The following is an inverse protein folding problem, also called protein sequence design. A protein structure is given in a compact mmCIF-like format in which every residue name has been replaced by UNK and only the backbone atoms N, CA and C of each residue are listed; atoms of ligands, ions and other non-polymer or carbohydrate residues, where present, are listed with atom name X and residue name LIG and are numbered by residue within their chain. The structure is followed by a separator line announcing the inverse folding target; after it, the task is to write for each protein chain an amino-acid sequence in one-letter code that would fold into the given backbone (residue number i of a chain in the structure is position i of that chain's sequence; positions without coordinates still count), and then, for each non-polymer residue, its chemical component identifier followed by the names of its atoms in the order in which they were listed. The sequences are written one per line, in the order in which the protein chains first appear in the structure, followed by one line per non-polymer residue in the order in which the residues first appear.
data_IF_081981746534
#
_entry.id   IF_081981746534
#
_cell.length_a   1.000
_cell.length_b   1.000
_cell.length_c   1.000
_cell.angle_alpha   90.00
_cell.angle_beta   90.00
_cell.angle_gamma   90.00
#
_symmetry.space_group_name_H-M   'P 1'
#
loop_
_entity.id
_entity.type
_entity.pdbx_description
1 polymer ?
#
# COMPACT_ATOMS: atom_id res chain seq x y z
N UNK A 1 2.43 -7.63 -14.48
CA UNK A 1 3.59 -8.46 -14.03
C UNK A 1 4.29 -7.07 -14.49
N UNK A 2 5.26 -6.68 -13.11
CA UNK A 2 4.88 -4.94 -12.97
C UNK A 2 6.48 -5.16 -11.80
N UNK A 3 7.45 -4.68 -12.36
CA UNK A 3 8.88 -3.99 -12.22
C UNK A 3 8.64 -3.33 -11.27
N UNK A 4 9.60 -2.90 -10.09
CA UNK A 4 9.33 -1.83 -8.80
C UNK A 4 10.02 -0.64 -10.02
N UNK A 5 10.30 0.42 -10.34
CA UNK A 5 10.93 1.76 -11.53
C UNK A 5 10.85 2.92 -10.03
N UNK A 6 11.92 3.44 -9.50
CA UNK A 6 12.18 4.25 -8.78
C UNK A 6 11.80 5.65 -9.20
N UNK A 7 12.03 5.71 -10.57
CA UNK A 7 11.31 7.47 -11.10
C UNK A 7 9.59 7.09 -11.08
N UNK A 8 9.05 6.37 -11.24
CA UNK A 8 7.67 6.20 -11.10
C UNK A 8 6.98 6.32 -9.77
N UNK A 9 7.46 4.99 -8.89
CA UNK A 9 6.71 4.28 -7.66
C UNK A 9 7.62 4.86 -6.30
N UNK A 10 9.13 5.11 -6.64
CA UNK A 10 9.45 5.86 -5.26
C UNK A 10 8.97 7.36 -4.50
N UNK A 11 8.08 6.94 -3.90
CA UNK A 11 7.82 8.17 -2.86
C UNK A 11 8.63 8.85 -1.84
N UNK A 12 9.63 8.56 -1.95
CA UNK A 12 10.99 8.90 -1.06
C UNK A 12 10.79 9.02 0.62
N UNK A 13 9.91 7.88 1.07
CA UNK A 13 9.59 7.67 2.42
C UNK A 13 9.86 6.32 2.71
N UNK A 14 11.27 5.96 2.73
CA UNK A 14 11.90 4.55 2.84
C UNK A 14 10.85 3.99 3.47
N UNK A 15 10.60 3.95 4.58
CA UNK A 15 9.56 2.54 5.06
C UNK A 15 7.87 2.31 4.10
N UNK A 16 7.52 3.10 3.65
CA UNK A 16 6.36 3.01 2.54
C UNK A 16 7.06 2.57 1.16
N UNK A 17 8.10 2.92 0.82
CA UNK A 17 8.67 2.55 -0.37
C UNK A 17 9.44 0.94 -0.01
N UNK A 18 9.71 0.46 0.77
CA UNK A 18 9.64 -0.83 1.07
C UNK A 18 8.57 -1.38 1.42
N UNK A 19 7.49 -1.06 1.62
CA UNK A 19 5.89 -1.79 2.01
C UNK A 19 5.71 -2.22 0.16
N UNK A 20 5.71 -0.85 -0.24
CA UNK A 20 4.96 -0.63 -2.08
C UNK A 20 6.14 -1.64 -2.10
N UNK A 21 7.12 -1.72 -2.45
CA UNK A 21 8.00 -2.83 -3.15
C UNK A 21 7.82 -4.11 -2.97
N UNK A 22 7.80 -4.75 -1.56
CA UNK A 22 6.88 -5.88 -0.68
C UNK A 22 5.60 -6.38 -1.81
N UNK A 23 4.62 -5.43 -1.75
CA UNK A 23 3.63 -5.75 -2.20
C UNK A 23 3.54 -5.94 -4.08
N UNK A 24 4.46 -5.03 -4.29
CA UNK A 24 4.42 -5.58 -5.98
C UNK A 24 5.44 -6.96 -6.19
N UNK A 25 6.37 -7.30 -5.30
CA UNK A 25 6.54 -8.78 -4.98
C UNK A 25 5.66 -9.50 -5.03
N UNK A 26 5.02 -9.56 -4.05
CA UNK A 26 3.89 -10.34 -3.91
C UNK A 26 3.24 -10.50 -4.69
N UNK A 27 2.59 -9.64 -5.46
CA UNK A 27 1.55 -9.30 -6.12
C UNK A 27 2.17 -10.33 -7.57
N UNK A 28 3.18 -10.26 -7.88
CA UNK A 28 4.41 -10.70 -9.11
C UNK A 28 4.34 -12.28 -8.75
N UNK A 29 4.27 -12.91 -7.84
CA UNK A 29 4.44 -13.78 -7.32
C UNK A 29 3.40 -14.79 -7.52
N UNK A 30 1.95 -14.17 -6.91
CA UNK A 30 1.04 -14.91 -6.81
C UNK A 30 0.46 -14.82 -8.45
N UNK A 31 0.94 -13.49 -9.48
CA UNK A 31 0.43 -13.88 -11.04
C UNK A 31 1.31 -14.86 -11.47
N UNK A 32 2.57 -15.57 -11.13
CA UNK A 32 3.14 -16.49 -11.72
C UNK A 32 3.19 -17.69 -10.78
N UNK A 33 2.65 -17.31 -9.77
CA UNK A 33 2.68 -18.88 -9.40
C UNK A 33 1.59 -20.43 -9.77
N UNK A 34 1.64 -21.72 -9.37
CA UNK A 34 0.86 -22.50 -9.61
C UNK A 34 -0.57 -22.65 -8.60
N UNK A 35 -1.30 -23.32 -8.95
CA UNK A 35 -2.74 -23.25 -7.80
C UNK A 35 -2.14 -23.85 -7.34
N UNK A 36 -1.17 -25.04 -6.10
CA UNK A 36 -0.70 -25.10 -5.35
C UNK A 36 -0.50 -24.03 -4.23
N UNK A 37 0.54 -23.53 -4.43
CA UNK A 37 0.82 -22.07 -3.60
C UNK A 37 -0.39 -21.04 -3.55
N UNK A 38 -0.39 -20.62 -4.48
CA UNK A 38 -1.96 -20.03 -4.63
C UNK A 38 -2.52 -19.07 -3.44
N UNK A 39 -3.28 -20.06 -2.57
CA UNK A 39 -3.43 -19.77 -1.55
C UNK A 39 -2.80 -19.82 -0.64
N UNK A 40 -1.53 -19.91 -0.45
CA UNK A 40 -0.71 -19.34 0.51
C UNK A 40 -0.30 -17.72 0.86
N UNK A 41 0.21 -17.95 -0.37
CA UNK A 41 0.32 -16.75 -1.07
C UNK A 41 -0.56 -15.73 -0.88
N UNK A 42 -2.01 -16.07 -1.38
CA UNK A 42 -2.73 -15.13 -0.87
C UNK A 42 -3.20 -14.81 0.19
N UNK A 43 -3.10 -15.56 1.01
CA UNK A 43 -3.39 -14.95 2.49
C UNK A 43 -1.97 -14.17 3.10
N UNK A 44 -0.70 -14.23 2.43
CA UNK A 44 0.22 -13.86 2.45
C UNK A 44 0.36 -12.38 2.29
N UNK A 45 -0.79 -12.21 1.05
CA UNK A 45 -0.83 -10.90 0.45
C UNK A 45 -1.76 -10.11 1.31
N UNK A 46 -2.52 -10.77 2.07
CA UNK A 46 -4.22 -9.65 3.25
C UNK A 46 -2.85 -9.64 4.15
N UNK A 47 -2.61 -10.25 4.70
CA UNK A 47 -1.36 -9.89 6.04
C UNK A 47 -0.90 -9.03 5.64
N UNK A 48 -0.35 -8.98 4.49
CA UNK A 48 0.80 -7.49 4.15
C UNK A 48 0.01 -6.34 3.79
N UNK A 49 -0.87 -6.61 3.84
CA UNK A 49 -2.03 -5.12 3.12
C UNK A 49 -2.55 -4.70 3.97
N UNK A 50 -2.57 -5.53 5.07
CA UNK A 50 -3.35 -5.04 6.63
C UNK A 50 -2.25 -4.62 7.40
N UNK A 51 -0.98 -5.26 7.69
CA UNK A 51 0.12 -4.35 8.01
C UNK A 51 0.60 -3.00 6.98
N UNK A 52 0.38 -3.05 5.93
CA UNK A 52 0.52 -1.98 5.17
C UNK A 52 -0.40 -0.85 5.53
N UNK A 53 -1.60 -1.10 5.76
CA UNK A 53 -2.45 -0.42 5.82
C UNK A 53 -2.92 0.13 7.12
N UNK A 54 -2.67 -0.83 8.35
CA UNK A 54 -2.25 0.13 9.48
C UNK A 54 -1.43 0.89 9.46
N UNK A 55 0.20 0.45 8.88
CA UNK A 55 1.36 1.40 9.27
C UNK A 55 0.90 3.28 8.81
N UNK A 56 0.50 2.88 7.54
CA UNK A 56 -0.16 3.99 6.79
C UNK A 56 -1.11 5.07 7.62
N UNK A 57 -2.59 4.20 8.65
CA UNK A 57 -2.98 4.68 8.87
C UNK A 57 -2.90 5.20 10.37
N UNK A 58 -1.62 4.63 11.05
CA UNK A 58 -0.76 5.11 12.10
C UNK A 58 -0.45 6.55 11.66
N UNK A 59 0.64 6.78 10.73
CA UNK A 59 1.22 7.47 9.30
C UNK A 59 0.24 8.83 9.76
N UNK A 60 -0.81 8.52 9.10
CA UNK A 60 -2.01 9.42 8.98
C UNK A 60 -2.50 10.18 10.17
N UNK A 61 -2.64 9.30 11.04
CA UNK A 61 -2.92 10.00 12.70
C UNK A 61 -1.91 11.02 13.35
N UNK A 62 -0.67 10.49 13.56
CA UNK A 62 0.21 10.87 14.34
C UNK A 62 0.86 12.42 13.57
N UNK A 63 0.80 12.29 11.75
CA UNK A 63 0.77 13.32 11.39
C UNK A 63 -0.24 13.84 10.92
N UNK A 64 -1.27 13.90 11.45
CA UNK A 64 -3.02 14.94 11.13
C UNK A 64 -2.70 15.20 10.10
N UNK A 65 -2.68 13.62 8.92
CA UNK A 65 -3.15 14.16 7.44
C UNK A 65 -4.73 14.55 6.98
N UNK A 66 -4.65 15.98 6.52
CA UNK A 66 -6.09 16.16 6.01
C UNK A 66 -7.25 15.06 5.49
N UNK A 67 -6.96 14.45 4.60
CA UNK A 67 -7.92 13.43 3.72
C UNK A 67 -7.63 12.08 4.83
N UNK A 68 -7.48 11.39 5.92
CA UNK A 68 -7.11 10.15 6.37
C UNK A 68 -8.63 9.45 6.32
N UNK A 69 -9.69 9.89 6.44
CA UNK A 69 -11.03 9.39 6.10
C UNK A 69 -10.99 8.68 4.70
N UNK A 70 -10.96 9.85 3.78
CA UNK A 70 -10.87 8.92 2.13
C UNK A 70 -9.84 8.15 1.89
N UNK A 71 -8.91 8.37 2.72
CA UNK A 71 -7.46 6.74 2.37
C UNK A 71 -7.81 5.80 2.87
N UNK A 72 -8.25 5.95 4.48
CA UNK A 72 -8.73 4.69 5.00
C UNK A 72 -9.97 4.35 4.32
N UNK A 73 -10.79 4.79 3.76
CA UNK A 73 -11.81 4.05 3.53
C UNK A 73 -12.07 3.61 1.87
N UNK A 74 -10.62 3.98 0.71
CA UNK A 74 -9.94 3.06 -0.29
C UNK A 74 -9.42 1.76 0.32
N UNK A 75 -8.30 2.12 1.03
CA UNK A 75 -7.88 0.82 2.11
C UNK A 75 -9.44 -0.42 2.17
N UNK A 76 -10.10 0.26 3.12
CA UNK A 76 -11.24 -0.65 3.86
C UNK A 76 -11.70 -1.36 2.30
N UNK A 77 -12.05 -0.74 1.49
CA UNK A 77 -12.82 -1.13 -0.01
C UNK A 77 -12.06 -2.40 -0.55
N UNK A 78 -10.61 -2.00 -0.86
CA UNK A 78 -9.58 -2.58 -1.70
C UNK A 78 -9.45 -4.10 -0.21
N UNK A 79 -9.33 -3.85 1.09
CA UNK A 79 -9.38 -4.83 1.87
C UNK A 79 -10.33 -5.78 1.75
N UNK A 80 -11.45 -5.24 2.25
CA UNK A 80 -12.98 -6.33 1.87
C UNK A 80 -13.22 -7.09 0.70
N UNK A 81 -12.50 -6.16 -0.59
CA UNK A 81 -12.90 -6.95 -1.94
C UNK A 81 -11.36 -8.26 -1.65
N UNK A 82 -10.25 -7.93 -0.85
CA UNK A 82 -9.60 -9.30 -0.77
C UNK A 82 -9.56 -10.21 0.07
N UNK A 83 -10.46 -9.84 1.47
CA UNK A 83 -11.09 -11.32 2.29
C UNK A 83 -12.39 -11.98 1.23
N UNK A 84 -13.21 -11.05 0.33
CA UNK A 84 -13.91 -11.76 0.07
C UNK A 84 -13.11 -13.41 -1.16
N UNK A 85 -12.59 -12.78 -1.68
CA UNK A 85 -11.51 -13.42 -2.86
C UNK A 85 -11.03 -14.46 -1.90
N UNK A 86 -10.35 -14.01 -0.60
CA UNK A 86 -9.67 -15.26 -0.30
C UNK A 86 -10.54 -16.40 0.54
N UNK A 87 -11.63 -15.95 0.36
CA UNK A 87 -12.74 -16.83 0.73
C UNK A 87 -13.19 -17.98 -0.33
N UNK A 88 -13.34 -17.30 -1.33
CA UNK A 88 -13.07 -17.93 -2.89
C UNK A 88 -11.99 -19.07 -2.83
N UNK A 89 -10.70 -18.03 -3.10
CA UNK A 89 -9.76 -19.15 -3.10
C UNK A 89 -9.43 -19.96 -2.03
N UNK A 90 -10.06 -20.38 -0.64
CA UNK A 90 -9.94 -21.45 0.39
C UNK A 90 -10.74 -22.34 0.25
N UNK A 91 -11.63 -22.07 -0.83
CA UNK A 91 -13.00 -23.17 -1.78
C UNK A 91 -12.23 -23.68 -2.95
N UNK A 92 -10.91 -23.36 -3.46
CA UNK A 92 -10.18 -23.80 -4.31
C UNK A 92 -11.39 -23.02 -6.02
N UNK A 93 -12.09 -21.97 -5.64
CA UNK A 93 -12.14 -20.98 -6.53
C UNK A 93 -11.24 -19.91 -7.00
N UNK A 94 -10.58 -20.19 -8.02
CA UNK A 94 -9.39 -19.33 -8.01
C UNK A 94 -9.73 -18.70 -9.36
N UNK A 95 -10.38 -19.16 -10.71
CA UNK A 95 -10.86 -17.97 -11.49
C UNK A 95 -10.60 -16.26 -11.31
N UNK A 96 -11.32 -15.92 -10.17
CA UNK A 96 -12.07 -14.47 -10.52
C UNK A 96 -10.50 -14.17 -9.61
N UNK A 97 -9.99 -14.38 -8.74
CA UNK A 97 -8.66 -14.11 -7.88
C UNK A 97 -7.68 -14.07 -8.60
N UNK A 98 -7.39 -15.24 -9.58
CA UNK A 98 -6.39 -14.91 -10.44
C UNK A 98 -6.40 -13.84 -10.97
N UNK A 99 -7.69 -13.61 -12.11
CA UNK A 99 -7.82 -12.43 -12.38
C UNK A 99 -7.55 -10.72 -12.35
N UNK A 100 -8.13 -11.02 -10.54
CA UNK A 100 -7.71 -9.55 -9.97
C UNK A 100 -6.52 -9.30 -9.63
N UNK A 101 -5.79 -11.15 -9.47
CA UNK A 101 -4.31 -10.02 -9.26
C UNK A 101 -3.78 -9.57 -10.50
N UNK A 102 -4.09 -10.27 -11.41
CA UNK A 102 -3.19 -9.87 -12.90
C UNK A 102 -3.31 -8.45 -13.40
N UNK A 103 -4.58 -8.14 -12.81
CA UNK A 103 -5.34 -6.66 -13.49
C UNK A 103 -5.62 -6.21 -12.66
N UNK A 104 -6.47 -6.48 -11.83
CA UNK A 104 -6.98 -5.28 -10.63
C UNK A 104 -6.40 -4.93 -9.57
N UNK A 105 -5.38 -5.64 -9.18
CA UNK A 105 -4.63 -5.29 -8.09
C UNK A 105 -3.27 -4.22 -9.01
N UNK A 106 -3.18 -4.46 -9.86
CA UNK A 106 -1.47 -3.77 -10.71
C UNK A 106 -2.54 -2.45 -10.63
N UNK A 107 -3.72 -2.51 -11.29
CA UNK A 107 -4.44 -1.15 -11.90
C UNK A 107 -4.48 -0.20 -10.99
N UNK A 108 -5.73 -1.02 -9.45
CA UNK A 108 -5.57 -0.30 -8.17
C UNK A 108 -4.76 0.35 -7.55
N UNK A 109 -3.17 -0.33 -7.28
CA UNK A 109 -2.20 -0.06 -6.52
C UNK A 109 -1.32 1.25 -7.20
N UNK A 110 -1.36 1.38 -8.35
CA UNK A 110 -1.02 2.56 -9.64
C UNK A 110 -1.40 3.55 -9.21
N UNK A 111 -3.02 3.61 -9.19
CA UNK A 111 -3.67 4.73 -9.08
C UNK A 111 -3.74 5.25 -7.62
N UNK A 112 -3.83 4.49 -6.64
CA UNK A 112 -3.73 4.69 -5.76
C UNK A 112 -2.36 5.49 -4.94
N UNK A 113 -1.26 4.73 -5.60
CA UNK A 113 0.63 4.90 -5.58
C UNK A 113 0.35 6.87 -5.59
N UNK A 114 -0.09 6.85 -6.73
CA UNK A 114 -0.24 8.34 -7.32
C UNK A 114 -0.86 9.05 -7.25
N UNK A 115 -2.08 8.66 -6.12
CA UNK A 115 -2.18 10.07 -5.57
C UNK A 115 -2.73 10.10 -4.38
N UNK A 116 -3.09 8.90 -3.22
CA UNK A 116 -2.89 8.93 -1.95
C UNK A 116 -1.81 8.62 -1.23
N UNK A 117 -1.25 7.59 -2.11
CA UNK A 117 -0.08 7.98 -1.38
C UNK A 117 0.56 8.52 -1.23
N UNK A 118 1.13 8.89 -2.66
CA UNK A 118 1.70 10.85 -2.99
C UNK A 118 1.76 11.74 -2.04
N UNK A 119 -0.07 12.07 -1.72
CA UNK A 119 -0.33 12.95 -0.77
C UNK A 119 0.40 12.70 0.34
N UNK A 120 0.03 11.94 0.73
CA UNK A 120 0.66 11.16 2.22
C UNK A 120 2.08 11.56 2.09
N UNK A 121 3.00 10.97 1.39
CA UNK A 121 4.13 11.08 1.14
C UNK A 121 4.79 12.38 1.54
N UNK A 122 4.04 13.33 0.60
CA UNK A 122 4.21 14.77 0.62
C UNK A 122 3.84 15.10 1.69
N UNK A 123 3.11 15.03 2.94
CA UNK A 123 2.74 15.33 3.77
C UNK A 123 3.13 15.19 5.09
N UNK A 124 3.97 13.98 4.97
CA UNK A 124 4.89 13.45 5.93
C UNK A 124 6.50 14.47 5.70
N UNK A 125 6.62 14.14 4.32
CA UNK A 125 8.45 15.25 4.54
C UNK A 125 8.20 16.47 4.69
N UNK A 126 6.94 17.49 4.56
CA UNK A 126 6.74 18.99 5.43
C UNK A 126 6.32 18.52 6.31
N UNK A 127 6.18 18.08 7.49
CA UNK A 127 6.03 17.91 8.63
C UNK A 127 7.18 17.30 9.23
N UNK A 128 7.98 16.62 8.38
CA UNK A 128 9.14 16.03 9.00
C UNK A 128 10.05 17.69 9.16
N UNK A 129 10.43 18.37 7.53
CA UNK A 129 11.11 19.15 7.79
C UNK A 129 10.81 20.77 8.69
N UNK A 130 9.27 20.62 9.16
CA UNK A 130 9.06 21.74 10.05
C UNK A 130 9.38 21.46 11.15
N UNK A 131 9.14 20.14 11.83
CA UNK A 131 10.18 19.77 12.96
C UNK A 131 11.33 19.85 12.89
N UNK A 132 12.56 19.82 11.78
CA UNK A 132 13.79 20.43 11.68
C UNK A 132 13.72 21.56 12.14
N UNK A 133 12.95 22.46 11.67
CA UNK A 133 13.44 23.73 11.51
C UNK A 133 12.83 24.32 12.82
N UNK A 134 11.96 23.69 13.69
CA UNK A 134 11.66 24.44 15.39
C UNK A 134 12.71 24.25 16.12
N UNK A 135 13.93 23.31 15.84
CA UNK A 135 14.73 23.46 16.63
C UNK A 135 15.97 23.99 16.21
N UNK A 136 15.90 24.83 15.30
CA UNK A 136 16.77 26.40 14.75
C UNK A 136 15.95 27.49 15.44
N UNK A 137 17.08 27.81 16.33
CA UNK A 137 16.66 28.53 17.61
C UNK A 137 15.63 30.04 17.24
N UNK A 138 14.74 30.38 17.91
CA UNK A 138 14.16 31.98 17.93
C UNK A 138 15.16 33.14 17.47
N UNK A 139 14.95 33.56 16.41
CA UNK A 139 16.25 34.86 15.87
C UNK A 139 15.57 35.41 17.61
N UNK A 140 16.44 35.71 18.34
CA UNK A 140 16.59 37.19 19.13
C UNK A 140 16.11 38.54 18.75
N UNK A 141 15.29 38.66 18.73
CA UNK A 141 15.01 40.46 18.38
C UNK A 141 16.33 41.07 17.06
#
# INVERSE_FOLDING_TARGET
MQAWDDAVHALGVAEMDATHREFIALVNLLAACDDTDFAALFEKLLDHCRLHFTSEGRLMRISRFPALNEHESEHHRVYGDLVQMNRAVQRGRLLLPRAFVKQGLEEWFNDHLASMDSALAAHLKRVGEARVDLSGGLPVL
#
